data_IF_107331499039
#
_entry.id   IF_107331499039
#
_cell.length_a   1.000
_cell.length_b   1.000
_cell.length_c   1.000
_cell.angle_alpha   90.00
_cell.angle_beta   90.00
_cell.angle_gamma   90.00
#
_symmetry.space_group_name_H-M   'P 1'
#
loop_
_entity.id
_entity.type
_entity.pdbx_description
1 polymer ?
#
# COMPACT_ATOMS: atom_id res chain seq x y z
N UNK A 1 -20.25 -15.66 -0.46
CA UNK A 1 -18.95 -15.00 -0.30
C UNK A 1 -18.77 -13.68 0.50
N UNK A 2 -19.30 -12.92 1.18
CA UNK A 2 -18.72 -11.43 0.96
C UNK A 2 -17.58 -11.31 0.49
N UNK A 3 -17.27 -10.12 -0.41
CA UNK A 3 -16.18 -9.73 -1.37
C UNK A 3 -15.06 -9.14 -0.27
N UNK A 4 -13.74 -9.92 -0.12
CA UNK A 4 -12.88 -9.43 0.90
C UNK A 4 -12.34 -7.58 0.71
N UNK A 5 -12.30 -7.44 -0.64
CA UNK A 5 -11.76 -6.50 -1.24
C UNK A 5 -12.40 -5.54 -2.53
N UNK A 6 -12.15 -4.00 -2.89
CA UNK A 6 -12.62 -3.78 -3.98
C UNK A 6 -11.29 -3.63 -4.96
N UNK A 7 -11.28 -3.46 -6.31
CA UNK A 7 -10.21 -2.99 -6.96
C UNK A 7 -10.19 -1.27 -7.29
N UNK A 8 -9.83 -0.66 -7.00
CA UNK A 8 -10.38 1.08 -7.40
C UNK A 8 -9.61 1.17 -8.30
N UNK A 9 -8.08 0.62 -8.63
CA UNK A 9 -7.67 1.03 -9.99
C UNK A 9 -7.19 -0.38 -10.66
N UNK A 10 -7.58 -0.49 -11.61
CA UNK A 10 -7.13 -1.82 -12.38
C UNK A 10 -5.86 -1.29 -13.58
N UNK A 11 -4.86 -1.84 -13.54
CA UNK A 11 -3.69 -0.87 -14.80
C UNK A 11 -3.08 -2.66 -15.33
N UNK A 12 -3.60 -3.63 -15.93
CA UNK A 12 -2.90 -4.75 -16.40
C UNK A 12 -1.50 -4.48 -17.36
N UNK A 13 -1.89 -3.26 -18.11
CA UNK A 13 -0.59 -3.55 -18.95
C UNK A 13 0.93 -3.55 -17.94
N UNK A 14 0.83 -2.90 -16.69
CA UNK A 14 1.76 -2.34 -16.08
C UNK A 14 2.44 -1.69 -16.16
N UNK A 15 2.54 0.28 -15.56
CA UNK A 15 2.48 1.15 -15.72
C UNK A 15 4.13 1.54 -15.33
N UNK A 16 4.85 1.72 -16.11
CA UNK A 16 6.31 2.46 -15.43
C UNK A 16 6.10 3.48 -14.72
N UNK A 17 7.26 3.94 -14.14
CA UNK A 17 7.16 5.51 -13.46
C UNK A 17 6.88 6.98 -14.33
N UNK A 18 7.34 6.84 -15.77
CA UNK A 18 7.32 7.85 -16.47
C UNK A 18 5.44 7.90 -16.75
N UNK A 19 4.50 6.86 -16.44
CA UNK A 19 3.52 6.36 -16.75
C UNK A 19 2.36 6.94 -15.74
N UNK A 20 2.89 6.76 -14.42
CA UNK A 20 2.01 7.50 -13.12
C UNK A 20 2.43 8.39 -12.55
N UNK A 21 1.85 9.53 -12.63
CA UNK A 21 1.82 10.78 -12.51
C UNK A 21 0.94 11.20 -11.25
N UNK A 22 1.14 11.79 -9.75
CA UNK A 22 0.61 12.43 -8.66
C UNK A 22 0.17 13.48 -9.12
N UNK A 23 -1.06 13.81 -7.99
CA UNK A 23 -1.39 15.40 -8.08
C UNK A 23 -1.46 14.68 -6.27
N UNK A 24 -0.55 16.14 -6.14
CA UNK A 24 -1.16 16.22 -4.04
C UNK A 24 -1.14 17.16 -4.69
N UNK A 25 -2.23 17.64 -3.47
CA UNK A 25 -2.82 18.39 -2.60
C UNK A 25 -3.75 18.61 -1.20
N UNK A 26 -3.80 19.31 -0.94
CA UNK A 26 -4.86 19.30 0.38
C UNK A 26 -6.12 19.11 0.69
N UNK A 27 -6.85 19.63 -1.02
CA UNK A 27 -8.06 19.15 -1.44
C UNK A 27 -8.22 17.45 -1.24
N UNK A 28 -7.07 16.37 -1.45
CA UNK A 28 -7.18 15.32 -1.07
C UNK A 28 -7.20 14.76 0.30
N UNK A 29 -6.69 15.53 1.43
CA UNK A 29 -7.12 15.52 2.88
C UNK A 29 -8.05 14.42 3.31
N UNK A 30 -7.89 14.58 4.77
CA UNK A 30 -9.34 14.04 5.45
C UNK A 30 -9.87 15.13 5.44
N UNK A 31 -11.26 15.03 5.50
CA UNK A 31 -12.20 15.70 5.50
C UNK A 31 -12.91 15.83 7.33
N UNK A 32 -12.76 16.06 8.34
CA UNK A 32 -13.00 15.99 9.38
C UNK A 32 -14.97 15.33 9.48
N UNK A 33 -15.29 14.50 10.50
CA UNK A 33 -16.18 13.82 10.47
C UNK A 33 -17.32 14.81 11.36
N UNK A 34 -18.62 14.91 10.57
CA UNK A 34 -19.55 16.33 11.18
C UNK A 34 -20.36 15.86 12.49
N UNK A 35 -19.87 14.65 12.96
CA UNK A 35 -20.41 14.11 14.74
C UNK A 35 -18.94 14.46 14.77
N UNK A 36 -19.25 15.43 16.05
CA UNK A 36 -17.85 15.60 16.98
C UNK A 36 -17.71 14.79 17.60
N UNK A 37 -18.47 14.09 18.38
CA UNK A 37 -18.02 13.11 19.77
C UNK A 37 -17.42 11.79 19.25
N UNK A 38 -17.66 11.51 17.52
CA UNK A 38 -17.19 10.18 16.56
C UNK A 38 -15.66 11.15 16.24
N UNK A 39 -15.54 12.19 16.21
CA UNK A 39 -14.68 12.84 15.51
C UNK A 39 -13.37 13.00 17.07
N UNK A 40 -13.73 13.40 17.87
CA UNK A 40 -13.31 13.47 18.85
C UNK A 40 -12.27 12.09 19.52
N UNK A 41 -13.27 11.28 19.32
CA UNK A 41 -12.94 9.54 19.95
C UNK A 41 -11.29 9.30 18.64
N UNK A 42 -11.05 9.84 17.81
CA UNK A 42 -9.88 9.65 17.07
C UNK A 42 -9.07 9.75 18.15
N UNK A 43 -8.89 11.27 18.90
CA UNK A 43 -8.15 11.36 19.33
C UNK A 43 -8.14 10.80 20.88
N UNK A 44 -8.87 10.34 21.37
CA UNK A 44 -9.22 9.06 22.79
C UNK A 44 -8.55 7.86 22.21
N UNK A 45 -8.70 7.06 21.43
CA UNK A 45 -8.27 6.11 21.24
C UNK A 45 -6.67 5.65 21.02
N UNK A 46 -6.26 6.91 20.48
CA UNK A 46 -4.82 7.26 20.14
C UNK A 46 -4.49 7.54 21.35
N UNK A 47 -4.66 8.45 22.21
CA UNK A 47 -4.12 8.83 23.72
C UNK A 47 -3.91 6.88 24.92
N UNK A 48 -4.87 6.11 24.47
CA UNK A 48 -5.38 4.80 25.27
C UNK A 48 -4.52 3.77 24.63
N UNK A 49 -3.84 4.52 23.28
CA UNK A 49 -2.72 3.10 22.66
C UNK A 49 -1.44 3.52 23.29
N UNK A 50 -1.37 5.02 23.11
CA UNK A 50 0.29 5.71 23.60
C UNK A 50 0.12 5.04 25.20
N UNK A 51 -0.73 4.95 26.18
CA UNK A 51 -0.73 4.57 27.26
C UNK A 51 -0.31 3.21 26.98
N UNK A 52 -0.90 2.23 26.52
CA UNK A 52 0.14 0.62 26.16
C UNK A 52 1.22 0.21 25.89
N UNK A 53 1.52 1.22 25.34
CA UNK A 53 2.91 1.15 24.04
C UNK A 53 3.32 2.28 24.12
N UNK A 54 5.01 2.82 24.69
CA UNK A 54 5.65 3.63 24.78
C UNK A 54 6.64 3.74 23.24
N UNK A 55 6.61 2.76 22.58
CA UNK A 55 7.55 2.74 20.98
C UNK A 55 6.35 3.32 20.11
N UNK A 56 5.43 3.29 20.38
CA UNK A 56 4.07 3.72 19.24
C UNK A 56 4.82 5.88 18.92
N UNK A 57 4.83 5.76 17.81
CA UNK A 57 4.97 7.00 17.28
C UNK A 57 4.01 8.24 16.46
N UNK A 58 3.57 8.84 16.37
CA UNK A 58 2.93 8.86 15.40
C UNK A 58 3.77 9.69 13.86
N UNK A 59 3.67 8.94 12.21
CA UNK A 59 4.35 9.19 11.33
C UNK A 59 3.17 9.41 10.23
N UNK A 60 4.21 10.82 9.55
CA UNK A 60 2.69 11.05 8.24
C UNK A 60 2.64 10.05 7.37
N UNK A 61 1.94 10.10 6.53
CA UNK A 61 1.81 9.04 5.62
C UNK A 61 0.59 9.92 4.06
N UNK A 62 0.97 9.39 3.23
CA UNK A 62 0.35 9.90 2.42
C UNK A 62 -1.41 8.98 2.25
N UNK A 63 -2.28 9.95 1.75
CA UNK A 63 -3.54 9.76 1.79
C UNK A 63 -4.20 9.32 1.02
N UNK A 64 -4.81 8.28 0.73
CA UNK A 64 -5.14 7.96 -0.87
C UNK A 64 -6.73 9.08 -0.86
N UNK A 65 -6.64 9.86 -1.95
CA UNK A 65 -7.78 10.78 -2.56
C UNK A 65 -8.64 10.03 -3.24
N UNK A 66 -8.07 9.37 -4.10
CA UNK A 66 -8.71 9.06 -5.46
C UNK A 66 -7.45 8.93 -6.95
N UNK A 67 -8.10 8.45 -7.98
CA UNK A 67 -7.39 8.82 -9.03
C UNK A 67 -7.98 9.27 -9.98
N UNK A 68 -7.23 9.42 -11.38
CA UNK A 68 -7.97 10.03 -12.44
C UNK A 68 -7.16 9.66 -13.62
N UNK A 69 -7.72 9.81 -15.11
CA UNK A 69 -7.00 8.40 -15.98
C UNK A 69 -7.57 7.55 -16.26
N UNK A 70 -6.92 6.62 -17.17
CA UNK A 70 -6.84 5.30 -17.72
C UNK A 70 -5.53 5.10 -18.66
N UNK A 71 -5.02 3.67 -18.83
CA UNK A 71 -3.93 3.20 -19.33
C UNK A 71 -4.21 3.51 -20.82
N UNK A 72 -2.47 4.36 -20.86
CA UNK A 72 -1.42 4.19 -20.56
C UNK A 72 -0.89 5.06 -19.56
N UNK A 73 -1.87 6.00 -19.04
CA UNK A 73 -1.11 7.05 -18.25
C UNK A 73 -2.57 7.14 -17.01
N UNK A 74 -2.15 7.14 -15.78
CA UNK A 74 -3.09 7.62 -14.81
C UNK A 74 -2.28 8.80 -14.18
N UNK A 75 -3.33 9.23 -13.01
CA UNK A 75 -2.95 10.48 -11.95
C UNK A 75 -3.32 9.95 -10.70
N UNK A 76 -2.61 9.77 -9.81
CA UNK A 76 -3.19 9.18 -8.55
C UNK A 76 -3.27 10.71 -7.80
N UNK A 77 -4.76 10.72 -6.93
CA UNK A 77 -4.84 11.94 -6.00
C UNK A 77 -4.58 11.85 -4.69
N UNK A 78 -3.60 12.39 -3.90
CA UNK A 78 -2.80 12.21 -2.83
C UNK A 78 -2.84 13.34 -2.10
N UNK A 79 -3.23 13.12 -0.77
CA UNK A 79 -3.12 14.14 0.44
C UNK A 79 -2.32 13.36 1.62
N UNK A 80 -2.63 14.27 3.01
CA UNK A 80 -1.52 13.66 4.01
C UNK A 80 -2.69 12.67 5.15
N UNK A 81 -1.73 12.42 5.59
CA UNK A 81 -2.58 11.50 7.47
C UNK A 81 -1.41 11.17 7.89
N UNK A 82 -1.49 10.70 8.83
CA UNK A 82 -0.87 10.27 10.22
C UNK A 82 -1.58 8.86 10.48
N UNK A 83 -0.65 7.97 11.26
CA UNK A 83 -0.87 6.90 11.93
C UNK A 83 -1.88 6.83 12.78
N UNK A 84 -1.59 8.11 13.53
CA UNK A 84 -2.99 8.34 14.83
C UNK A 84 -4.15 8.79 14.25
N UNK A 85 -4.70 9.14 13.05
CA UNK A 85 -5.58 9.28 12.62
C UNK A 85 -6.42 8.03 12.20
N UNK A 86 -4.99 7.46 11.32
CA UNK A 86 -5.27 5.53 10.91
C UNK A 86 -5.86 4.88 12.00
N UNK A 87 -5.18 4.72 13.14
CA UNK A 87 -5.52 3.91 14.63
C UNK A 87 -6.68 4.29 14.69
N UNK A 88 -7.22 6.01 14.77
CA UNK A 88 -8.57 6.70 15.34
C UNK A 88 -9.85 6.64 14.49
N UNK A 89 -9.25 6.29 13.02
CA UNK A 89 -10.48 5.98 12.09
C UNK A 89 -10.67 4.81 11.57
N UNK A 90 -9.67 4.15 10.82
CA UNK A 90 -9.82 3.05 10.20
C UNK A 90 -9.95 2.17 11.04
N UNK A 91 -8.90 2.14 12.05
CA UNK A 91 -8.92 1.24 13.04
C UNK A 91 -9.71 1.19 14.64
N UNK A 92 -10.70 2.15 14.28
CA UNK A 92 -11.90 2.45 15.51
C UNK A 92 -12.71 1.40 14.98
N UNK A 93 -12.79 1.05 16.30
CA UNK A 93 -14.07 -0.04 16.87
C UNK A 93 -15.55 -0.14 16.22
N UNK A 94 -15.57 1.38 15.68
CA UNK A 94 -16.68 2.32 14.95
C UNK A 94 -16.19 2.88 13.63
N UNK A 95 -15.44 2.30 13.39
CA UNK A 95 -14.94 2.55 11.88
C UNK A 95 -15.87 2.64 10.75
N UNK A 96 -16.96 1.87 10.73
CA UNK A 96 -18.26 1.77 9.62
C UNK A 96 -18.57 3.22 9.64
N UNK A 97 -19.00 4.00 11.11
CA UNK A 97 -19.42 4.93 11.45
C UNK A 97 -19.21 6.14 10.50
N UNK A 98 -17.12 6.29 10.06
CA UNK A 98 -17.04 6.83 9.41
C UNK A 98 -17.11 7.33 7.53
N UNK A 99 -17.51 6.11 7.40
CA UNK A 99 -18.11 5.95 6.28
C UNK A 99 -19.40 6.83 5.93
N UNK A 100 -18.88 7.49 4.45
CA UNK A 100 -20.12 8.24 4.12
C UNK A 100 -21.17 7.15 3.19
N UNK A 101 -22.71 7.53 3.09
CA UNK A 101 -23.34 6.64 2.54
C UNK A 101 -22.87 6.69 0.73
N UNK A 102 -22.04 7.17 0.28
CA UNK A 102 -22.00 7.27 -1.13
C UNK A 102 -21.31 6.15 -1.40
N UNK A 103 -21.54 5.30 -2.83
CA UNK A 103 -20.80 4.62 -3.54
C UNK A 103 -19.43 4.71 -3.97
N UNK A 104 -19.57 6.06 -4.40
CA UNK A 104 -18.25 6.70 -4.60
C UNK A 104 -16.64 6.67 -3.82
N UNK A 105 -15.54 5.82 -3.87
CA UNK A 105 -14.91 5.34 -2.90
C UNK A 105 -14.31 6.94 -2.31
N UNK A 106 -14.20 7.59 -2.72
CA UNK A 106 -13.12 8.99 -2.50
C UNK A 106 -14.85 9.53 -1.38
N UNK A 107 -15.74 9.96 -1.63
CA UNK A 107 -16.36 10.31 -0.70
C UNK A 107 -16.97 9.32 0.32
N UNK A 108 -16.98 7.66 0.08
CA UNK A 108 -17.07 7.23 0.90
C UNK A 108 -16.21 7.17 2.34
N UNK A 109 -14.83 7.03 1.79
CA UNK A 109 -13.70 7.67 3.02
C UNK A 109 -13.52 8.62 2.87
N UNK A 110 -14.22 9.61 2.69
CA UNK A 110 -13.48 11.37 3.26
C UNK A 110 -13.45 11.97 4.11
N UNK A 111 -14.03 10.74 5.53
CA UNK A 111 -13.67 10.57 6.85
C UNK A 111 -12.80 10.22 7.43
N UNK A 112 -12.08 9.12 6.89
CA UNK A 112 -11.07 8.03 7.08
C UNK A 112 -9.77 8.61 6.41
N UNK A 113 -8.70 8.47 7.66
CA UNK A 113 -7.37 8.37 7.33
C UNK A 113 -7.05 7.89 6.05
N UNK A 114 -7.45 6.75 5.67
CA UNK A 114 -6.90 5.96 4.20
C UNK A 114 -5.40 6.07 4.00
N UNK A 115 -4.69 5.52 4.80
CA UNK A 115 -3.57 5.85 4.38
C UNK A 115 -3.03 4.94 3.06
N UNK A 116 -1.99 5.08 1.96
CA UNK A 116 -2.03 4.26 1.08
C UNK A 116 -0.54 3.64 1.38
N UNK A 117 -1.22 2.35 1.52
CA UNK A 117 0.12 1.26 1.79
C UNK A 117 0.78 0.86 0.27
N UNK A 118 1.75 0.23 0.21
CA UNK A 118 2.31 -0.82 -0.79
C UNK A 118 2.37 -1.80 -0.70
N UNK A 119 2.69 -2.43 -2.22
CA UNK A 119 3.18 -4.29 -1.90
C UNK A 119 3.11 -4.62 -3.41
N UNK A 120 4.56 -5.68 -3.36
CA UNK A 120 5.09 -6.05 -4.59
C UNK A 120 4.88 -7.61 -5.03
N UNK A 121 4.56 -7.80 -5.62
CA UNK A 121 4.40 -9.19 -6.33
C UNK A 121 5.75 -9.23 -7.03
N UNK A 122 6.30 -10.10 -6.36
CA UNK A 122 7.63 -10.66 -6.76
C UNK A 122 8.05 -11.98 -7.34
N UNK A 123 8.31 -11.46 -8.86
CA UNK A 123 8.73 -13.00 -9.20
C UNK A 123 9.75 -13.46 -9.73
N UNK A 124 10.36 -14.60 -9.62
CA UNK A 124 11.78 -14.77 -9.67
C UNK A 124 12.07 -15.92 -10.26
N UNK A 125 13.49 -15.79 -11.16
CA UNK A 125 13.66 -16.52 -12.62
C UNK A 125 13.23 -17.51 -12.62
N UNK A 126 12.68 -18.28 -11.73
CA UNK A 126 12.13 -19.87 -11.83
C UNK A 126 10.58 -19.88 -11.22
N UNK A 127 10.23 -18.54 -11.63
CA UNK A 127 8.93 -18.21 -11.70
C UNK A 127 8.06 -18.90 -10.40
N UNK A 128 9.14 -18.51 -9.46
CA UNK A 128 7.98 -18.27 -8.08
C UNK A 128 7.61 -16.84 -7.56
N UNK A 129 6.45 -17.26 -6.69
CA UNK A 129 6.40 -15.61 -6.24
C UNK A 129 6.52 -15.67 -4.81
N UNK A 130 6.87 -14.38 -4.37
CA UNK A 130 7.43 -14.57 -2.96
C UNK A 130 6.64 -14.12 -2.05
N UNK A 131 6.11 -14.80 -0.60
CA UNK A 131 4.69 -13.89 -0.24
C UNK A 131 5.60 -14.30 1.32
N UNK A 132 5.39 -13.58 2.19
CA UNK A 132 5.99 -13.35 3.92
C UNK A 132 4.47 -13.98 4.75
N UNK A 133 5.10 -14.58 5.99
CA UNK A 133 4.04 -14.44 6.86
C UNK A 133 4.25 -13.26 8.24
N UNK A 134 3.54 -12.34 8.22
CA UNK A 134 3.49 -11.66 9.46
C UNK A 134 3.80 -12.45 10.41
N UNK A 135 4.55 -11.21 11.05
CA UNK A 135 5.06 -12.00 12.64
C UNK A 135 3.46 -12.03 13.61
N UNK A 136 3.99 -12.85 14.73
CA UNK A 136 2.39 -12.08 15.69
C UNK A 136 2.51 -10.71 16.38
N UNK A 137 3.31 -10.19 16.27
CA UNK A 137 4.00 -8.90 17.39
C UNK A 137 3.60 -8.09 16.18
N UNK A 138 3.12 -7.62 14.80
CA UNK A 138 2.85 -6.58 14.57
C UNK A 138 1.29 -6.18 15.15
N UNK A 139 1.21 -5.44 14.50
CA UNK A 139 -0.40 -4.26 14.94
C UNK A 139 -1.83 -4.52 14.27
N UNK A 140 -1.02 -5.27 12.89
CA UNK A 140 -2.30 -5.80 12.14
C UNK A 140 -2.14 -7.00 11.34
N UNK A 141 -3.23 -7.66 11.56
CA UNK A 141 -3.03 -9.16 10.64
C UNK A 141 -1.74 -10.29 11.28
N UNK A 142 -1.81 -10.10 12.40
CA UNK A 142 -0.26 -10.82 12.96
C UNK A 142 -0.90 -12.32 12.52
N UNK A 143 0.25 -13.27 11.77
CA UNK A 143 0.38 -14.74 11.74
C UNK A 143 -0.41 -14.53 10.19
N UNK A 144 -0.89 -13.04 9.51
CA UNK A 144 -1.24 -13.79 7.90
C UNK A 144 -0.13 -13.93 7.04
N UNK A 145 -0.79 -13.96 5.39
CA UNK A 145 0.35 -13.79 4.45
C UNK A 145 -0.30 -12.48 3.72
N UNK A 146 1.12 -12.02 3.08
CA UNK A 146 0.97 -10.81 2.80
C UNK A 146 2.15 -11.03 1.62
N UNK A 147 1.64 -10.16 0.56
CA UNK A 147 3.04 -9.47 -0.44
C UNK A 147 3.91 -8.50 0.38
N UNK A 148 5.31 -8.69 0.34
CA UNK A 148 6.37 -7.73 0.55
C UNK A 148 5.82 -6.13 0.34
N UNK A 149 6.39 -5.33 1.31
CA UNK A 149 5.82 -4.10 1.45
C UNK A 149 5.42 -3.70 2.53
N UNK A 150 4.81 -2.29 2.31
CA UNK A 150 5.15 -1.42 3.89
C UNK A 150 3.98 -0.08 3.59
N UNK A 151 4.71 0.98 3.30
CA UNK A 151 3.95 2.50 3.40
C UNK A 151 5.18 3.41 2.31
N UNK A 152 4.96 4.06 1.50
CA UNK A 152 5.64 6.16 1.33
C UNK A 152 5.45 6.33 2.51
N UNK A 153 6.58 6.62 2.77
CA UNK A 153 6.54 8.01 3.54
C UNK A 153 6.75 9.82 3.10
N UNK A 154 6.31 10.57 3.50
CA UNK A 154 6.04 12.06 3.16
C UNK A 154 7.56 12.81 3.39
N UNK A 155 8.05 12.10 4.46
CA UNK A 155 9.42 12.73 4.66
C UNK A 155 10.41 11.99 4.13
N UNK A 156 10.29 11.07 3.45
CA UNK A 156 11.75 10.57 2.55
C UNK A 156 11.74 11.27 1.44
N UNK A 157 10.70 11.87 0.75
CA UNK A 157 10.91 13.31 -0.18
C UNK A 157 10.92 14.83 0.45
N UNK A 158 11.28 14.61 2.07
CA UNK A 158 11.43 16.25 2.24
C UNK A 158 10.07 16.65 2.79
N UNK A 159 8.71 16.12 2.69
CA UNK A 159 7.55 17.04 2.74
C UNK A 159 7.07 16.63 4.11
N UNK A 160 6.84 18.09 4.66
CA UNK A 160 6.18 17.76 6.48
C UNK A 160 4.81 18.70 5.75
N UNK A 161 4.42 19.55 5.34
CA UNK A 161 3.15 19.51 4.99
C UNK A 161 2.73 20.30 3.77
N UNK A 162 1.49 20.59 3.93
CA UNK A 162 1.34 20.94 1.92
C UNK A 162 2.16 22.69 1.38
N UNK A 163 2.45 23.57 3.03
CA UNK A 163 2.60 24.77 3.16
C UNK A 163 3.89 25.10 2.35
N UNK A 164 4.57 23.99 1.76
CA UNK A 164 5.92 23.67 0.54
C UNK A 164 5.60 23.89 -0.83
N UNK A 165 4.08 23.88 -0.83
CA UNK A 165 3.77 24.18 -2.37
C UNK A 165 3.59 25.55 -3.07
N UNK A 166 3.81 26.59 -2.43
CA UNK A 166 3.85 28.13 -3.33
C UNK A 166 4.06 28.22 -4.41
N UNK A 167 3.84 28.10 -5.69
CA UNK A 167 4.23 28.53 -7.15
C UNK A 167 3.65 26.85 -7.87
N UNK A 168 3.33 27.30 -9.46
CA UNK A 168 3.36 26.33 -10.31
C UNK A 168 4.53 25.19 -10.32
N UNK A 169 5.51 25.74 -10.62
CA UNK A 169 7.42 25.13 -10.89
C UNK A 169 7.15 24.37 -9.76
N UNK A 170 6.75 24.72 -8.73
CA UNK A 170 7.02 23.64 -7.03
C UNK A 170 5.92 23.16 -6.83
N UNK A 171 5.14 22.67 -7.37
CA UNK A 171 3.79 21.75 -7.25
C UNK A 171 4.38 20.61 -8.34
N UNK A 172 4.51 21.03 -9.51
CA UNK A 172 4.91 19.84 -10.36
C UNK A 172 6.49 19.01 -10.06
N UNK A 173 7.75 19.82 -9.28
CA UNK A 173 8.08 19.29 -8.56
C UNK A 173 8.19 18.57 -8.14
N UNK A 174 7.03 19.13 -6.68
CA UNK A 174 6.63 18.03 -5.37
C UNK A 174 5.91 16.39 -6.27
N UNK A 175 5.48 16.98 -7.17
CA UNK A 175 4.49 15.96 -7.75
C UNK A 175 5.25 14.60 -8.10
N UNK A 176 6.44 15.23 -9.27
CA UNK A 176 7.36 14.29 -9.50
C UNK A 176 8.22 13.41 -8.34
N UNK A 177 8.80 14.40 -7.61
CA UNK A 177 9.00 13.58 -6.07
C UNK A 177 8.55 12.82 -5.60
N UNK A 178 7.06 13.21 -5.31
CA UNK A 178 5.96 12.14 -5.13
C UNK A 178 5.89 10.56 -5.76
N UNK A 179 5.22 10.77 -7.29
CA UNK A 179 5.57 9.85 -7.77
C UNK A 179 6.53 9.63 -7.92
N UNK A 180 7.45 9.68 -8.36
CA UNK A 180 9.15 8.59 -7.53
C UNK A 180 9.09 8.28 -6.69
N UNK A 181 8.93 8.50 -5.28
CA UNK A 181 8.78 7.85 -4.10
C UNK A 181 7.77 6.80 -4.17
N UNK A 182 6.58 6.85 -4.63
CA UNK A 182 5.87 5.47 -4.89
C UNK A 182 6.58 4.45 -5.20
N UNK A 183 7.51 3.98 -6.42
CA UNK A 183 8.30 3.44 -6.73
C UNK A 183 9.18 3.08 -5.88
N UNK A 184 10.18 4.10 -5.59
CA UNK A 184 11.33 3.96 -4.88
C UNK A 184 10.89 3.24 -3.38
N UNK A 185 9.86 3.65 -2.95
CA UNK A 185 9.70 3.15 -1.65
C UNK A 185 9.45 1.68 -1.68
N UNK A 186 8.70 1.16 -2.62
CA UNK A 186 8.52 -0.66 -2.87
C UNK A 186 9.82 -1.19 -3.30
N UNK A 187 10.30 -0.68 -4.27
CA UNK A 187 11.84 -1.18 -4.25
C UNK A 187 12.68 -1.32 -2.94
N UNK A 188 12.64 -0.12 -2.02
CA UNK A 188 13.44 -0.52 -0.76
C UNK A 188 12.82 -1.03 0.50
N UNK A 189 11.51 -1.38 0.31
CA UNK A 189 10.73 -2.52 1.02
C UNK A 189 10.93 -3.99 0.71
N UNK A 190 10.64 -4.38 -0.58
CA UNK A 190 11.19 -5.58 -1.02
C UNK A 190 12.83 -6.05 -0.55
N UNK A 191 13.90 -4.87 -0.51
CA UNK A 191 14.94 -5.13 -0.28
C UNK A 191 15.56 -5.28 1.56
N UNK A 192 14.49 -4.32 1.78
CA UNK A 192 14.48 -4.16 3.72
C UNK A 192 13.69 -5.58 4.01
N UNK A 193 12.51 -5.81 3.68
CA UNK A 193 12.11 -7.27 4.06
C UNK A 193 12.61 -8.45 3.51
N UNK A 194 12.72 -9.07 2.24
CA UNK A 194 13.24 -9.93 1.74
C UNK A 194 15.36 -10.10 1.52
N UNK A 195 15.23 -8.79 1.82
CA UNK A 195 17.46 -8.86 2.10
C UNK A 195 18.07 -9.16 0.34
N UNK A 196 17.10 -9.10 -0.38
CA UNK A 196 17.36 -9.59 -1.73
C UNK A 196 17.97 -8.27 -2.29
N UNK A 197 19.70 -7.91 -3.36
CA UNK A 197 20.02 -6.39 -3.95
C UNK A 197 19.17 -6.19 -4.96
N UNK A 198 19.14 -4.89 -4.42
CA UNK A 198 18.24 -4.08 -5.61
C UNK A 198 18.75 -4.38 -6.69
N UNK A 199 20.19 -4.66 -7.22
CA UNK A 199 20.51 -5.06 -8.47
C UNK A 199 19.75 -5.91 -9.21
N UNK A 200 19.35 -6.84 -8.38
CA UNK A 200 19.02 -7.88 -9.09
C UNK A 200 16.86 -8.11 -9.31
N UNK A 201 16.53 -6.84 -8.95
CA UNK A 201 15.24 -6.38 -9.25
C UNK A 201 15.11 -5.72 -10.40
N UNK A 202 14.17 -5.89 -11.03
CA UNK A 202 13.72 -4.99 -12.26
C UNK A 202 12.76 -4.00 -12.10
N UNK A 203 12.82 -2.67 -12.54
CA UNK A 203 11.85 -1.72 -12.26
C UNK A 203 10.92 -1.80 -12.03
N UNK A 204 10.03 -1.61 -10.62
CA UNK A 204 8.72 -1.89 -10.54
C UNK A 204 7.46 -1.07 -11.53
N UNK A 205 6.66 -2.14 -11.96
CA UNK A 205 5.68 -1.64 -12.87
C UNK A 205 4.23 -1.46 -11.92
N UNK A 206 3.98 -0.76 -11.72
CA UNK A 206 2.58 -0.04 -10.91
C UNK A 206 1.38 -1.33 -12.00
N UNK A 207 0.32 -1.90 -11.06
CA UNK A 207 -0.85 -3.02 -11.47
C UNK A 207 -2.06 -2.25 -11.23
N UNK A 208 -2.43 -1.39 -10.43
CA UNK A 208 -3.09 -1.00 -9.61
C UNK A 208 -3.29 -0.24 -7.90
N UNK A 209 -4.52 -0.23 -7.86
CA UNK A 209 -4.67 0.20 -6.11
C UNK A 209 -5.84 -0.93 -6.06
N UNK A 210 -6.03 -1.68 -4.95
CA UNK A 210 -6.64 -2.47 -4.34
C UNK A 210 -7.07 -2.08 -2.83
N UNK A 211 -8.40 -2.27 -2.00
CA UNK A 211 -8.72 -1.47 -0.92
C UNK A 211 -9.51 -2.85 0.23
N UNK A 212 -8.90 -2.99 0.66
CA UNK A 212 -9.62 -4.47 1.48
C UNK A 212 -11.14 -3.39 2.29
N UNK A 213 -12.15 -4.22 2.20
CA UNK A 213 -13.57 -3.85 3.09
C UNK A 213 -13.51 -3.62 3.76
N UNK A 214 -12.60 -4.59 4.87
CA UNK A 214 -12.49 -4.77 6.23
C UNK A 214 -11.52 -3.29 6.72
N UNK A 215 -11.99 -2.10 7.32
CA UNK A 215 -11.41 -1.01 7.68
C UNK A 215 -11.35 0.06 6.48
N UNK A 216 -11.29 -0.31 5.20
CA UNK A 216 -11.51 0.59 4.27
C UNK A 216 -9.82 1.14 3.61
N UNK A 217 -8.97 0.35 4.26
CA UNK A 217 -7.69 0.49 3.77
C UNK A 217 -6.93 0.26 2.19
N UNK A 218 -6.52 1.10 1.45
CA UNK A 218 -5.87 1.00 0.29
C UNK A 218 -4.59 0.48 0.46
N UNK A 219 -4.06 0.23 -0.35
CA UNK A 219 -2.57 -0.19 -1.04
C UNK A 219 -2.68 0.11 -2.49
N UNK A 220 -1.55 0.52 -3.29
CA UNK A 220 -0.78 0.44 -4.47
C UNK A 220 0.19 -1.03 -4.31
N UNK A 221 -0.20 -1.76 -5.87
CA UNK A 221 0.43 -3.14 -5.96
C UNK A 221 1.38 -2.34 -6.94
N UNK A 222 2.53 -3.66 -7.16
CA UNK A 222 3.11 -3.46 -7.97
C UNK A 222 3.79 -4.45 -8.57
N UNK A 223 4.12 -4.73 -9.54
CA UNK A 223 5.04 -6.07 -10.08
C UNK A 223 6.40 -6.02 -10.22
N UNK A 224 7.57 -7.01 -9.79
CA UNK A 224 8.63 -6.35 -9.96
C UNK A 224 9.24 -7.95 -10.02
N UNK A 225 10.14 -8.13 -11.43
CA UNK A 225 11.18 -9.57 -11.48
C UNK A 225 12.43 -9.48 -10.63
N UNK A 226 12.46 -10.53 -10.18
CA UNK A 226 13.75 -10.78 -9.34
C UNK A 226 14.65 -11.73 -10.47
N UNK A 227 15.63 -11.27 -10.64
CA UNK A 227 16.89 -12.50 -11.11
C UNK A 227 17.02 -13.69 -11.07
N UNK A 228 17.20 -13.84 -9.28
CA UNK A 228 17.64 -14.78 -8.28
C UNK A 228 17.04 -15.79 -8.26
N UNK A 229 16.64 -17.15 -8.32
CA UNK A 229 16.56 -18.01 -7.93
C UNK A 229 15.38 -18.54 -6.55
N UNK A 230 14.54 -18.76 -6.29
CA UNK A 230 14.16 -18.85 -5.02
C UNK A 230 14.55 -19.88 -4.08
N UNK A 231 15.54 -20.84 -4.59
CA UNK A 231 16.27 -21.06 -3.15
C UNK A 231 17.24 -20.26 -2.99
N UNK A 232 17.59 -19.11 -4.10
CA UNK A 232 19.04 -17.78 -3.67
C UNK A 232 18.26 -17.01 -2.62
N UNK A 233 17.26 -16.68 -2.86
CA UNK A 233 15.84 -15.64 -2.00
C UNK A 233 16.08 -16.02 -0.43
N UNK A 234 15.76 -17.58 -0.52
CA UNK A 234 15.65 -17.92 1.03
C UNK A 234 16.70 -17.82 1.38
N UNK A 235 18.16 -18.17 0.96
CA UNK A 235 19.32 -17.78 1.60
C UNK A 235 19.24 -16.03 2.33
N UNK A 236 18.70 -15.14 1.61
CA UNK A 236 19.57 -14.48 1.59
C UNK A 236 18.43 -13.23 2.91
N UNK A 237 17.09 -13.96 2.85
CA UNK A 237 16.12 -13.87 3.54
C UNK A 237 16.55 -13.66 5.19
N UNK A 238 17.46 -14.20 5.44
CA UNK A 238 17.82 -14.81 7.04
C UNK A 238 18.95 -13.29 6.98
N UNK A 239 19.11 -12.49 6.57
CA UNK A 239 19.72 -11.15 6.20
C UNK A 239 19.18 -9.78 6.08
N UNK A 240 17.64 -10.15 6.05
CA UNK A 240 16.40 -9.42 5.86
C UNK A 240 16.84 -8.02 7.11
N UNK A 241 16.80 -7.13 6.53
CA UNK A 241 16.43 -6.06 7.53
C UNK A 241 15.16 -6.22 8.84
N UNK A 242 14.75 -5.89 7.92
CA UNK A 242 12.99 -6.05 9.04
C UNK A 242 12.48 -7.65 9.19
N UNK A 243 13.47 -8.54 9.36
CA UNK A 243 13.65 -10.17 9.84
C UNK A 243 12.41 -10.35 11.34
N UNK A 244 12.11 -9.14 11.83
CA UNK A 244 11.24 -8.91 13.09
C UNK A 244 9.88 -8.39 12.58
N UNK A 245 9.54 -8.78 11.05
CA UNK A 245 7.79 -8.04 10.74
C UNK A 245 7.75 -9.28 10.00
N UNK A 246 8.07 -10.33 9.55
CA UNK A 246 7.71 -11.54 9.15
C UNK A 246 8.46 -12.70 10.41
N UNK A 247 7.67 -14.01 9.75
CA UNK A 247 8.23 -15.22 10.49
C UNK A 247 8.80 -16.24 9.48
N UNK A 248 8.15 -15.97 8.60
CA UNK A 248 8.58 -16.67 6.59
C UNK A 248 8.38 -16.21 5.92
N UNK A 249 9.29 -16.67 4.79
CA UNK A 249 8.85 -16.30 3.62
C UNK A 249 8.34 -17.86 2.88
N UNK A 250 7.88 -17.57 2.15
CA UNK A 250 7.63 -18.51 0.86
C UNK A 250 7.59 -18.02 -0.30
N UNK A 251 8.03 -19.04 -0.96
CA UNK A 251 8.46 -18.76 -2.73
C UNK A 251 7.49 -20.16 -3.21
N UNK A 252 6.38 -20.02 -4.20
CA UNK A 252 5.03 -20.86 -4.53
C UNK A 252 5.19 -20.22 -5.73
N UNK A 253 4.76 -21.45 -6.39
CA UNK A 253 3.95 -21.45 -7.81
C UNK A 253 2.47 -20.64 -7.23
N UNK A 254 1.96 -19.85 -8.79
CA UNK A 254 0.64 -19.46 -9.11
C UNK A 254 -0.39 -20.10 -8.62
N UNK A 255 -0.60 -21.61 -9.12
CA UNK A 255 -1.55 -22.46 -8.51
C UNK A 255 -1.82 -22.81 -6.70
N UNK A 256 -0.59 -22.38 -6.15
CA UNK A 256 -0.23 -22.69 -4.95
C UNK A 256 -0.97 -21.62 -4.06
N UNK A 257 -0.80 -20.33 -4.80
CA UNK A 257 -0.87 -19.07 -4.19
C UNK A 257 -2.58 -18.33 -4.48
N UNK A 258 -3.32 -19.12 -5.36
CA UNK A 258 -5.01 -19.17 -5.43
C UNK A 258 -5.80 -19.46 -3.70
N UNK A 259 -4.73 -20.50 -3.62
CA UNK A 259 -5.13 -21.38 -2.11
C UNK A 259 -4.67 -20.89 -1.27
N UNK A 260 -4.03 -19.87 -0.78
CA UNK A 260 -2.81 -19.09 -0.08
C UNK A 260 -3.67 -18.06 0.38
N UNK A 261 -4.32 -17.15 -1.00
CA UNK A 261 -4.78 -15.91 -0.91
C UNK A 261 -5.65 -15.58 0.10
N UNK A 262 -6.57 -16.64 0.41
CA UNK A 262 -7.57 -16.53 1.58
C UNK A 262 -7.02 -16.26 2.59
N UNK A 263 -6.08 -16.42 3.22
CA UNK A 263 -5.35 -16.24 4.35
C UNK A 263 -4.42 -14.64 4.34
N UNK A 264 -4.97 -13.66 3.20
CA UNK A 264 -4.11 -12.42 2.88
C UNK A 264 -5.14 -11.94 3.40
N UNK A 265 -5.11 -10.52 4.11
CA UNK A 265 -5.51 -9.16 3.79
C UNK A 265 -6.28 -8.83 2.83
N UNK A 266 -7.53 -8.25 3.10
CA UNK A 266 -8.28 -7.92 1.55
C UNK A 266 -7.55 -7.26 0.65
N UNK A 267 -6.94 -6.34 1.02
CA UNK A 267 -6.02 -5.71 0.37
C UNK A 267 -5.15 -6.73 -0.82
N UNK A 268 -3.94 -7.23 0.10
CA UNK A 268 -3.43 -8.19 -0.65
C UNK A 268 -4.17 -9.38 -1.53
N UNK A 269 -5.24 -9.78 -1.37
CA UNK A 269 -6.35 -10.45 -2.33
C UNK A 269 -6.47 -9.84 -3.32
N UNK A 270 -6.90 -8.36 -3.12
CA UNK A 270 -7.02 -7.87 -4.22
C UNK A 270 -5.80 -7.69 -5.03
N UNK A 271 -4.60 -7.67 -4.35
CA UNK A 271 -3.26 -7.04 -5.29
C UNK A 271 -3.23 -8.99 -6.17
N UNK A 272 -3.45 -9.82 -5.35
CA UNK A 272 -3.52 -11.17 -5.82
C UNK A 272 -4.40 -10.47 -7.56
N UNK A 273 -5.51 -10.21 -7.34
CA UNK A 273 -6.49 -10.13 -8.46
C UNK A 273 -5.91 -9.09 -9.12
N UNK A 274 -5.54 -8.19 -8.79
CA UNK A 274 -4.75 -7.48 -10.09
C UNK A 274 -3.17 -7.87 -11.22
N UNK A 275 -2.89 -8.96 -9.98
CA UNK A 275 -1.76 -9.73 -10.58
C UNK A 275 -2.41 -10.85 -11.88
N UNK A 276 -3.13 -11.28 -11.52
CA UNK A 276 -4.40 -12.00 -12.39
C UNK A 276 -4.63 -11.58 -13.71
N UNK A 277 -5.15 -10.30 -13.68
CA UNK A 277 -5.50 -9.92 -14.93
C UNK A 277 -4.44 -9.16 -15.75
N UNK A 278 -3.08 -8.86 -15.19
CA UNK A 278 -2.05 -8.68 -15.85
C UNK A 278 -1.66 -9.85 -16.23
N UNK A 279 -1.91 -10.89 -15.94
CA UNK A 279 -1.37 -12.25 -16.66
C UNK A 279 -1.97 -12.84 -17.99
N UNK A 280 -3.55 -11.91 -17.64
CA UNK A 280 -4.03 -12.20 -18.79
C UNK A 280 -4.00 -11.48 -19.94
N UNK A 281 -3.78 -10.01 -19.61
CA UNK A 281 -3.38 -9.05 -20.57
C UNK A 281 -2.26 -9.68 -21.45
N UNK A 282 -0.88 -9.91 -20.62
CA UNK A 282 0.38 -10.61 -21.18
C UNK A 282 0.12 -11.79 -22.14
N UNK A 283 -0.69 -12.35 -22.19
CA UNK A 283 -1.39 -13.32 -22.76
C UNK A 283 -2.59 -13.30 -23.83
N UNK A 284 -2.45 -11.71 -24.19
CA UNK A 284 -3.43 -11.37 -25.37
C UNK A 284 -2.15 -10.41 -26.06
N UNK A 285 -1.37 -10.72 -26.14
CA UNK A 285 -0.52 -10.07 -26.69
C UNK A 285 0.92 -11.01 -27.33
N UNK A 286 0.20 -12.72 -27.12
CA UNK A 286 1.12 -13.37 -28.13
C UNK A 286 0.14 -13.88 -29.30
#
# INVERSE_FOLDING_TARGET
MENAFKLLLSCPSGLSPSQVSVNFDESYDRVPHPDIDLENSISEIWDQRVQKSTSLFNGKKFRYGGHSGVEPHVCLHLGLTDYRTFVGSNLNPLWEKFLHPSEDDCKQCQHTSSPLGNGAIVETSDNKILVLQRSNNVGEFPGYLVFPGGHPEPEEVGITSHKCQKGLQNSEMINSKVSQEMFDSIVREVVEEIGVPAATLSDPLFIGISRRVLNVRPAAFFFIKCNLESTEVQKVYSSAQDGYESTKLFTIHLSELENMAAKMPGCHRGGFALYKLMLGDGKNIK
#
